data_IF_517937910438
#
_entry.id   IF_517937910438
#
_cell.length_a   1.000
_cell.length_b   1.000
_cell.length_c   1.000
_cell.angle_alpha   90.00
_cell.angle_beta   90.00
_cell.angle_gamma   90.00
#
_symmetry.space_group_name_H-M   'P 1'
#
loop_
_entity.id
_entity.type
_entity.pdbx_description
1 polymer ?
#
# COMPACT_ATOMS: atom_id res chain seq x y z
N UNK A 1 -57.73 -8.28 -9.96
CA UNK A 1 -56.43 -9.07 -9.98
C UNK A 1 -55.37 -9.30 -11.56
N UNK A 2 -55.93 -9.59 -12.50
CA UNK A 2 -55.17 -9.91 -13.80
C UNK A 2 -54.68 -8.86 -14.44
N UNK A 3 -54.97 -7.68 -14.09
CA UNK A 3 -54.69 -6.15 -14.77
C UNK A 3 -54.11 -5.46 -13.74
N UNK A 4 -53.44 -5.80 -12.33
CA UNK A 4 -52.81 -5.10 -11.52
C UNK A 4 -51.78 -6.02 -12.04
N UNK A 5 -51.67 -7.28 -11.92
CA UNK A 5 -50.41 -8.24 -12.29
C UNK A 5 -49.45 -8.09 -13.41
N UNK A 6 -50.46 -7.50 -14.72
CA UNK A 6 -49.63 -7.05 -15.66
C UNK A 6 -48.90 -5.69 -15.57
N UNK A 7 -49.83 -4.82 -15.12
CA UNK A 7 -49.14 -3.43 -14.50
C UNK A 7 -47.76 -3.89 -13.48
N UNK A 8 -47.46 -4.40 -12.47
CA UNK A 8 -46.69 -4.90 -11.69
C UNK A 8 -45.48 -5.44 -12.58
N UNK A 9 -45.75 -6.49 -13.20
CA UNK A 9 -45.19 -7.64 -14.03
C UNK A 9 -44.33 -6.37 -15.35
N UNK A 10 -44.64 -5.12 -15.97
CA UNK A 10 -44.57 -4.28 -16.78
C UNK A 10 -43.55 -3.44 -16.37
N UNK A 11 -43.85 -3.20 -14.85
CA UNK A 11 -42.84 -2.10 -14.51
C UNK A 11 -42.01 -2.68 -13.79
N UNK A 12 -41.55 -3.96 -13.52
CA UNK A 12 -40.54 -4.80 -12.92
C UNK A 12 -39.69 -5.17 -14.30
N UNK A 13 -40.39 -5.57 -15.38
CA UNK A 13 -39.75 -5.81 -16.92
C UNK A 13 -39.00 -4.69 -17.26
N UNK A 14 -39.73 -3.65 -17.50
CA UNK A 14 -39.17 -2.12 -17.86
C UNK A 14 -37.92 -1.77 -17.33
N UNK A 15 -38.02 -1.51 -15.92
CA UNK A 15 -37.11 -1.56 -14.93
C UNK A 15 -35.68 -2.37 -14.71
N UNK A 16 -35.93 -3.52 -15.03
CA UNK A 16 -34.84 -5.02 -15.60
C UNK A 16 -34.13 -4.11 -17.27
N UNK A 17 -35.45 -4.27 -17.97
CA UNK A 17 -34.73 -3.73 -19.31
C UNK A 17 -33.79 -2.41 -19.20
N UNK A 18 -34.56 -1.02 -18.42
CA UNK A 18 -33.72 -0.09 -18.08
C UNK A 18 -31.96 -0.46 -17.71
N UNK A 19 -32.13 -1.32 -16.48
CA UNK A 19 -30.77 -1.78 -15.44
C UNK A 19 -29.92 -2.11 -16.80
N UNK A 20 -30.22 -3.29 -17.26
CA UNK A 20 -29.72 -3.81 -18.27
C UNK A 20 -28.84 -3.21 -19.25
N UNK A 21 -30.32 -2.34 -20.03
CA UNK A 21 -29.08 -0.88 -20.49
C UNK A 21 -27.76 -0.08 -20.29
N UNK A 22 -28.36 0.40 -19.36
CA UNK A 22 -27.35 1.32 -18.04
C UNK A 22 -26.24 0.32 -18.32
N UNK A 23 -26.15 -0.75 -17.89
CA UNK A 23 -25.12 -1.51 -17.88
C UNK A 23 -24.55 -2.21 -18.94
N UNK A 24 -24.85 -2.15 -19.87
CA UNK A 24 -24.55 -2.47 -21.53
C UNK A 24 -23.69 -1.44 -21.70
N UNK A 25 -25.01 -0.02 -21.88
CA UNK A 25 -23.95 1.62 -22.08
C UNK A 25 -22.99 1.52 -21.55
N UNK A 26 -22.41 1.45 -20.33
CA UNK A 26 -21.30 1.54 -19.65
C UNK A 26 -20.04 0.76 -20.17
N UNK A 27 -20.25 -0.49 -20.64
CA UNK A 27 -19.23 -1.43 -21.31
C UNK A 27 -18.86 -0.76 -22.47
N UNK A 28 -19.85 -0.51 -23.08
CA UNK A 28 -19.91 0.25 -24.91
C UNK A 28 -18.61 1.29 -24.53
N UNK A 29 -18.83 2.23 -23.49
CA UNK A 29 -18.53 3.96 -23.00
C UNK A 29 -17.18 3.26 -22.74
N UNK A 30 -16.59 1.98 -21.87
CA UNK A 30 -15.45 1.99 -21.24
C UNK A 30 -14.28 1.91 -22.54
N UNK A 31 -15.14 1.26 -23.22
CA UNK A 31 -14.26 0.70 -24.91
C UNK A 31 -13.83 1.65 -25.50
N UNK A 32 -14.84 2.43 -25.74
CA UNK A 32 -14.72 4.06 -26.68
C UNK A 32 -13.68 4.67 -25.48
N UNK A 33 -13.78 4.83 -24.32
CA UNK A 33 -12.58 5.82 -23.85
C UNK A 33 -11.28 4.86 -23.91
N UNK A 34 -11.25 3.74 -23.70
CA UNK A 34 -9.89 3.02 -24.12
C UNK A 34 -9.22 3.41 -25.70
N UNK A 35 -10.40 3.70 -26.57
CA UNK A 35 -9.77 3.60 -27.86
C UNK A 35 -9.62 5.28 -28.34
N UNK A 36 -10.18 6.13 -27.48
CA UNK A 36 -9.89 7.54 -27.10
C UNK A 36 -8.38 7.69 -26.64
N UNK A 37 -8.07 7.06 -25.81
CA UNK A 37 -6.89 6.97 -24.71
C UNK A 37 -5.95 6.41 -25.82
N UNK A 38 -5.85 4.96 -27.12
CA UNK A 38 -4.70 4.59 -27.54
C UNK A 38 -4.67 6.05 -28.69
N UNK A 39 -5.89 6.16 -28.97
CA UNK A 39 -5.39 7.32 -30.22
C UNK A 39 -5.06 8.73 -30.03
N UNK A 40 -4.65 8.68 -28.54
CA UNK A 40 -4.59 9.83 -28.00
C UNK A 40 -4.85 11.08 -27.60
N UNK A 41 -6.33 11.09 -28.12
CA UNK A 41 -7.64 11.76 -27.77
C UNK A 41 -8.06 12.68 -26.15
N UNK A 42 -6.84 13.17 -25.49
CA UNK A 42 -7.15 13.40 -23.98
C UNK A 42 -8.13 14.19 -23.63
N UNK A 43 -8.36 15.36 -24.83
CA UNK A 43 -9.27 16.21 -24.88
C UNK A 43 -10.91 15.76 -24.92
N UNK A 44 -10.66 14.49 -25.72
CA UNK A 44 -12.28 13.49 -25.50
C UNK A 44 -12.61 13.03 -24.47
N UNK A 45 -11.59 12.51 -23.90
CA UNK A 45 -11.69 11.66 -22.74
C UNK A 45 -12.07 12.95 -21.36
N UNK A 46 -11.56 13.69 -21.62
CA UNK A 46 -11.72 15.09 -20.47
C UNK A 46 -13.36 15.27 -20.75
N UNK A 47 -13.21 15.63 -22.02
CA UNK A 47 -15.06 15.73 -22.41
C UNK A 47 -15.91 14.88 -21.75
N UNK A 48 -15.80 13.76 -21.66
CA UNK A 48 -16.35 12.56 -20.93
C UNK A 48 -16.60 12.52 -19.57
N UNK A 49 -15.52 13.37 -18.80
CA UNK A 49 -15.66 13.10 -17.12
C UNK A 49 -16.60 14.41 -16.34
N UNK A 50 -17.24 14.02 -15.51
CA UNK A 50 -17.99 15.07 -14.72
C UNK A 50 -17.04 16.12 -14.25
N UNK A 51 -17.60 16.88 -13.93
CA UNK A 51 -17.47 18.57 -13.07
C UNK A 51 -16.13 18.14 -11.43
N UNK A 52 -16.74 16.89 -10.83
CA UNK A 52 -15.86 16.79 -9.93
C UNK A 52 -14.40 16.21 -10.52
N UNK A 53 -14.40 14.91 -11.35
CA UNK A 53 -13.01 14.57 -11.73
C UNK A 53 -12.56 15.71 -12.76
N UNK A 54 -12.97 16.84 -13.48
CA UNK A 54 -12.11 17.32 -14.01
C UNK A 54 -11.34 18.50 -13.01
N UNK A 55 -12.47 18.51 -12.13
CA UNK A 55 -10.94 19.44 -10.90
C UNK A 55 -9.52 18.83 -10.51
N UNK A 56 -10.06 17.24 -10.63
CA UNK A 56 -8.62 16.08 -10.61
C UNK A 56 -7.79 15.96 -11.39
N UNK A 57 -8.34 15.83 -12.70
CA UNK A 57 -7.14 15.28 -13.70
C UNK A 57 -7.84 16.08 -14.88
N UNK A 58 -6.71 16.73 -16.09
CA UNK A 58 -7.11 17.21 -16.75
C UNK A 58 -6.56 16.87 -18.09
N UNK A 59 -6.70 17.06 -19.52
CA UNK A 59 -5.96 16.10 -20.54
C UNK A 59 -4.48 15.80 -20.45
N UNK A 60 -3.45 17.30 -20.19
CA UNK A 60 -2.45 17.11 -20.13
C UNK A 60 -2.02 16.07 -19.21
N UNK A 61 -2.19 16.16 -17.92
CA UNK A 61 -2.35 15.15 -16.79
C UNK A 61 -2.75 13.80 -17.06
N UNK A 62 -3.83 13.54 -17.95
CA UNK A 62 -4.21 12.26 -18.63
C UNK A 62 -3.27 11.80 -19.81
N UNK A 63 -2.44 12.65 -20.29
CA UNK A 63 -1.17 12.30 -21.25
C UNK A 63 -0.37 11.54 -20.81
N UNK A 64 0.24 12.38 -19.51
CA UNK A 64 1.13 12.42 -18.35
C UNK A 64 0.88 10.61 -18.52
N UNK A 65 0.00 10.51 -17.55
CA UNK A 65 -0.21 9.25 -17.05
C UNK A 65 0.20 8.21 -18.18
N UNK A 66 -1.13 7.75 -18.79
CA UNK A 66 -0.96 7.43 -20.04
C UNK A 66 0.43 7.03 -20.91
N UNK A 67 1.21 8.26 -21.11
CA UNK A 67 2.31 8.08 -21.72
C UNK A 67 3.57 7.05 -20.58
N UNK A 68 3.42 7.66 -19.20
CA UNK A 68 4.21 7.02 -18.40
C UNK A 68 4.17 5.12 -18.53
N UNK A 69 2.27 4.77 -18.75
CA UNK A 69 1.92 3.95 -18.68
C UNK A 69 2.51 2.93 -19.62
N UNK A 70 2.87 3.32 -20.84
CA UNK A 70 3.11 3.24 -22.14
C UNK A 70 4.78 3.32 -21.46
N UNK A 71 5.56 4.03 -21.57
CA UNK A 71 6.92 3.76 -21.15
C UNK A 71 6.93 2.77 -20.07
N UNK A 72 6.56 2.88 -19.03
CA UNK A 72 6.98 1.36 -18.02
C UNK A 72 6.25 0.24 -18.65
N UNK A 73 5.02 0.23 -18.83
CA UNK A 73 4.98 -1.36 -19.27
C UNK A 73 4.89 -1.95 -21.39
N UNK A 74 5.32 -0.92 -21.55
CA UNK A 74 5.66 -1.04 -23.69
C UNK A 74 4.02 -1.20 -23.60
N UNK A 75 4.14 -1.92 -25.30
CA UNK A 75 3.04 -1.83 -26.39
C UNK A 75 1.57 -1.97 -25.27
N UNK A 76 0.51 -1.53 -25.15
CA UNK A 76 -0.65 -2.24 -25.25
C UNK A 76 -0.98 -2.54 -26.54
N UNK A 77 -1.20 -3.96 -26.35
CA UNK A 77 -1.89 -5.02 -27.30
C UNK A 77 -2.89 -6.38 -27.54
N UNK A 78 -3.38 -5.44 -26.41
CA UNK A 78 -5.00 -6.57 -26.01
C UNK A 78 -5.12 -5.83 -24.90
N UNK A 79 -7.46 -5.25 -24.83
CA UNK A 79 -8.62 -5.36 -23.72
C UNK A 79 -8.77 -6.44 -23.91
N UNK A 80 -9.08 -6.69 -22.64
CA UNK A 80 -9.81 -7.74 -22.13
C UNK A 80 -11.70 -7.30 -22.49
N UNK A 81 -12.91 -8.09 -22.06
CA UNK A 81 -14.13 -7.36 -22.27
C UNK A 81 -13.71 -6.56 -20.94
N UNK A 82 -14.95 -5.37 -20.60
CA UNK A 82 -15.09 -4.67 -19.70
C UNK A 82 -16.16 -5.62 -18.57
N UNK A 83 -16.05 -5.78 -17.60
CA UNK A 83 -16.15 -6.60 -16.01
C UNK A 83 -16.88 -5.35 -15.44
N UNK A 84 -18.38 -5.38 -15.30
CA UNK A 84 -18.98 -4.79 -14.65
C UNK A 84 -19.73 -4.93 -12.90
N UNK A 85 -19.15 -3.93 -12.30
CA UNK A 85 -18.98 -3.77 -10.96
C UNK A 85 -20.06 -2.85 -10.32
N UNK A 86 -21.36 -3.33 -9.88
CA UNK A 86 -22.13 -2.23 -9.29
C UNK A 86 -21.73 -1.51 -7.96
N UNK A 87 -21.39 -0.18 -8.20
CA UNK A 87 -21.20 0.55 -6.76
C UNK A 87 -21.60 0.91 -5.82
N UNK A 88 -22.69 1.53 -6.42
CA UNK A 88 -24.44 1.85 -5.68
C UNK A 88 -25.72 1.86 -7.11
N UNK A 89 -26.75 2.24 -6.56
CA UNK A 89 -27.80 2.38 -7.03
C UNK A 89 -27.58 3.76 -8.16
N UNK A 90 -26.07 4.97 -7.74
CA UNK A 90 -25.99 5.62 -8.37
C UNK A 90 -24.73 5.77 -9.77
N UNK A 91 -23.65 4.62 -9.36
CA UNK A 91 -23.07 4.79 -9.70
C UNK A 91 -22.49 3.14 -10.47
N UNK A 92 -22.05 2.82 -11.55
CA UNK A 92 -21.90 2.10 -12.01
C UNK A 92 -20.31 1.87 -12.67
N UNK A 93 -19.59 0.76 -12.12
CA UNK A 93 -18.11 1.06 -12.59
C UNK A 93 -18.02 -0.39 -13.70
N UNK A 94 -16.76 -0.33 -14.49
CA UNK A 94 -16.16 -0.66 -15.01
C UNK A 94 -15.03 -1.56 -14.87
N UNK A 95 -14.53 -2.57 -15.22
CA UNK A 95 -13.49 -3.23 -15.28
C UNK A 95 -12.47 -3.42 -16.36
N UNK A 96 -11.57 -2.79 -16.95
CA UNK A 96 -10.97 -3.74 -18.09
C UNK A 96 -9.76 -3.97 -17.96
N UNK A 97 -9.09 -5.42 -18.16
CA UNK A 97 -7.88 -5.54 -18.54
C UNK A 97 -7.44 -5.09 -19.35
N UNK A 98 -5.96 -4.26 -19.43
CA UNK A 98 -5.46 -4.01 -20.37
C UNK A 98 -3.77 -4.32 -20.30
N UNK A 99 -3.82 -4.95 -21.62
CA UNK A 99 -2.47 -5.86 -21.66
C UNK A 99 -1.18 -5.57 -22.31
N UNK A 100 -0.36 -4.97 -21.74
CA UNK A 100 0.92 -4.07 -21.87
C UNK A 100 1.59 -5.98 -22.49
N UNK A 101 2.88 -5.20 -23.34
CA UNK A 101 3.78 -6.45 -23.67
C UNK A 101 4.10 -6.91 -21.82
N UNK A 102 4.54 -6.45 -20.84
CA UNK A 102 5.20 -6.49 -19.58
C UNK A 102 4.66 -6.39 -18.33
N UNK A 103 3.17 -6.19 -18.72
CA UNK A 103 2.05 -6.00 -17.61
C UNK A 103 0.75 -6.21 -17.52
N UNK A 104 -0.39 -6.88 -17.08
CA UNK A 104 -1.48 -6.57 -16.66
C UNK A 104 -2.39 -5.86 -15.78
N UNK A 105 -2.75 -4.72 -16.69
CA UNK A 105 -3.35 -3.74 -15.54
C UNK A 105 -5.04 -3.58 -16.34
N UNK A 106 -5.52 -3.45 -14.58
CA UNK A 106 -7.35 -3.17 -15.19
C UNK A 106 -7.28 -1.24 -15.40
N UNK A 107 -8.06 -1.01 -16.22
CA UNK A 107 -8.85 0.19 -16.28
C UNK A 107 -10.18 0.17 -15.34
N UNK A 108 -9.98 0.76 -14.03
CA UNK A 108 -11.27 1.04 -13.74
C UNK A 108 -12.00 2.18 -13.74
N UNK A 109 -13.23 2.60 -14.64
CA UNK A 109 -14.08 3.63 -15.51
C UNK A 109 -15.27 3.50 -14.45
N UNK A 110 -15.36 4.46 -13.38
CA UNK A 110 -17.04 4.96 -12.95
C UNK A 110 -17.73 5.54 -13.89
N UNK A 111 -19.17 5.45 -13.58
CA UNK A 111 -19.98 6.11 -14.34
C UNK A 111 -21.24 6.60 -13.08
N UNK A 112 -21.72 7.97 -13.43
CA UNK A 112 -22.84 8.38 -12.65
C UNK A 112 -24.16 8.25 -13.72
N UNK A 113 -25.39 8.09 -13.45
CA UNK A 113 -26.18 7.97 -14.09
C UNK A 113 -26.32 9.32 -15.56
N UNK A 114 -26.05 9.91 -15.36
CA UNK A 114 -25.45 10.70 -17.27
C UNK A 114 -24.48 10.06 -18.27
N UNK A 115 -24.02 9.07 -17.41
CA UNK A 115 -23.06 7.94 -17.98
C UNK A 115 -21.26 8.97 -18.04
N UNK A 116 -21.49 10.31 -17.27
CA UNK A 116 -20.21 10.66 -17.31
C UNK A 116 -19.19 9.77 -16.42
N UNK A 117 -18.05 10.22 -16.65
CA UNK A 117 -17.03 9.80 -15.81
C UNK A 117 -16.80 10.37 -14.53
N UNK A 118 -17.11 9.79 -13.41
CA UNK A 118 -16.87 10.12 -12.09
C UNK A 118 -15.94 9.47 -11.34
N UNK A 119 -15.36 8.45 -12.15
CA UNK A 119 -13.72 8.11 -11.39
C UNK A 119 -13.04 7.62 -12.51
N UNK A 120 -12.24 7.22 -12.67
CA UNK A 120 -10.77 6.89 -13.63
C UNK A 120 -10.05 6.36 -12.46
N UNK A 121 -9.15 4.82 -12.55
CA UNK A 121 -8.40 4.15 -11.88
C UNK A 121 -7.58 3.30 -12.86
N UNK A 122 -6.38 2.92 -12.69
CA UNK A 122 -5.19 2.03 -13.24
C UNK A 122 -5.73 1.31 -11.98
N UNK A 123 -5.81 0.23 -11.90
CA UNK A 123 -5.88 -0.87 -10.68
C UNK A 123 -4.84 -2.58 -11.00
N UNK A 124 -4.37 -2.67 -10.62
CA UNK A 124 -3.68 -4.13 -10.28
C UNK A 124 -4.83 -5.47 -11.12
N UNK A 125 -4.46 -5.93 -11.59
CA UNK A 125 -5.61 -7.07 -12.37
C UNK A 125 -5.47 -8.33 -11.40
N UNK A 126 -6.26 -8.84 -10.79
CA UNK A 126 -6.19 -10.00 -9.68
C UNK A 126 -5.39 -11.24 -10.57
N UNK A 127 -4.11 -11.28 -9.79
CA UNK A 127 -3.43 -12.31 -10.37
C UNK A 127 -4.08 -13.35 -8.85
N UNK A 128 -4.40 -14.80 -9.52
CA UNK A 128 -4.82 -15.77 -8.60
C UNK A 128 -3.22 -16.02 -7.51
N UNK A 129 -3.72 -15.59 -6.43
CA UNK A 129 -2.64 -15.72 -5.65
C UNK A 129 -1.86 -17.14 -5.57
N UNK A 130 -0.57 -17.08 -5.36
CA UNK A 130 0.04 -18.53 -5.33
C UNK A 130 0.86 -18.60 -4.03
N UNK A 131 0.53 -19.42 -3.01
CA UNK A 131 1.32 -19.64 -1.47
C UNK A 131 2.65 -19.79 -1.94
N UNK A 132 3.45 -19.64 -1.06
CA UNK A 132 4.90 -19.66 -1.01
C UNK A 132 5.20 -21.23 -0.46
N UNK A 133 6.08 -22.09 -1.27
CA UNK A 133 5.97 -23.25 -1.10
C UNK A 133 5.98 -24.39 0.01
N UNK A 134 6.59 -23.55 1.18
CA UNK A 134 6.78 -23.63 2.66
C UNK A 134 5.99 -23.36 3.58
N UNK A 135 4.71 -22.50 2.81
CA UNK A 135 3.15 -22.39 3.63
C UNK A 135 2.36 -23.98 4.13
N UNK A 136 1.92 -23.90 5.00
CA UNK A 136 0.52 -24.68 5.65
C UNK A 136 -0.70 -24.10 5.36
N UNK A 137 -1.12 -23.70 4.71
CA UNK A 137 -2.16 -23.72 4.46
C UNK A 137 -3.37 -24.42 5.67
N UNK A 138 -3.27 -25.61 5.43
CA UNK A 138 -4.01 -26.37 6.81
C UNK A 138 -3.84 -26.00 7.83
N UNK A 139 -3.08 -25.48 8.10
CA UNK A 139 -2.84 -24.54 10.44
C UNK A 139 -2.65 -23.32 10.66
N UNK A 140 -3.61 -22.94 9.41
CA UNK A 140 -4.07 -21.50 10.20
C UNK A 140 -5.41 -21.49 9.24
N UNK A 141 -5.98 -20.45 9.40
CA UNK A 141 -7.63 -19.60 9.39
C UNK A 141 -7.30 -17.93 9.33
N UNK A 142 -7.88 -17.80 8.17
CA UNK A 142 -8.20 -15.93 8.33
C UNK A 142 -9.55 -15.60 8.54
N UNK A 143 -9.60 -14.43 9.26
CA UNK A 143 -10.93 -14.02 9.87
C UNK A 143 -10.86 -12.31 9.23
N UNK A 144 -12.07 -11.87 8.78
CA UNK A 144 -12.39 -10.60 8.37
C UNK A 144 -12.75 -9.74 9.86
N UNK A 145 -11.82 -8.98 10.38
CA UNK A 145 -11.72 -8.21 11.45
C UNK A 145 -11.24 -6.35 11.27
N UNK A 146 -12.22 -6.07 10.60
CA UNK A 146 -12.66 -4.48 9.82
C UNK A 146 -11.76 -3.37 11.68
N UNK A 147 -11.27 -2.54 11.60
CA UNK A 147 -10.46 -1.78 12.18
C UNK A 147 -11.53 -1.36 12.83
N UNK A 148 -12.01 -1.08 14.66
CA UNK A 148 -13.19 -0.38 15.18
C UNK A 148 -13.18 0.93 15.33
N UNK A 149 -12.80 1.84 14.02
CA UNK A 149 -13.04 3.39 13.44
C UNK A 149 -14.74 3.01 12.86
N UNK A 150 -15.59 4.16 13.59
CA UNK A 150 -16.57 4.79 13.23
C UNK A 150 -16.60 5.36 11.94
N UNK A 151 -15.51 6.08 12.17
CA UNK A 151 -15.66 7.36 11.06
C UNK A 151 -14.76 6.50 9.89
N UNK A 152 -13.65 5.96 10.00
CA UNK A 152 -12.79 5.16 8.60
C UNK A 152 -13.04 3.49 9.36
N UNK A 153 -13.47 2.70 8.73
CA UNK A 153 -13.65 1.68 9.25
C UNK A 153 -12.79 0.29 8.40
N UNK A 154 -11.82 0.94 7.99
CA UNK A 154 -11.26 0.32 7.23
C UNK A 154 -10.81 -1.40 7.07
N UNK A 155 -10.80 -2.67 6.16
CA UNK A 155 -11.01 -3.84 6.53
C UNK A 155 -9.53 -4.53 7.15
N UNK A 156 -9.46 -5.20 7.76
CA UNK A 156 -8.90 -5.78 7.97
C UNK A 156 -8.85 -7.25 8.26
N UNK A 157 -7.29 -8.23 8.83
CA UNK A 157 -7.40 -9.69 8.42
C UNK A 157 -6.74 -9.99 9.39
N UNK A 158 -7.40 -10.91 10.24
CA UNK A 158 -7.15 -11.31 11.24
C UNK A 158 -6.35 -13.41 11.00
N UNK A 159 -4.99 -13.17 10.84
CA UNK A 159 -4.69 -14.91 10.70
C UNK A 159 -4.54 -15.54 11.76
N UNK A 160 -4.81 -16.65 11.99
CA UNK A 160 -4.59 -17.55 13.38
C UNK A 160 -4.09 -18.67 12.77
N UNK A 161 -2.96 -19.12 13.47
CA UNK A 161 -2.58 -20.27 13.34
C UNK A 161 -3.95 -21.73 14.22
N UNK A 162 -3.95 -22.32 13.82
CA UNK A 162 -5.10 -23.51 14.26
C UNK A 162 -4.49 -24.01 15.43
N UNK A 163 -5.54 -24.36 16.96
CA UNK A 163 -5.39 -24.82 17.76
C UNK A 163 -6.15 -23.59 19.24
N UNK A 164 -5.88 -23.96 19.80
CA UNK A 164 -6.55 -23.26 21.26
C UNK A 164 -5.99 -22.38 22.38
N UNK A 165 -4.68 -22.48 21.76
CA UNK A 165 -4.12 -21.96 22.51
C UNK A 165 -3.34 -20.37 22.12
N UNK A 166 -3.29 -19.50 23.26
CA UNK A 166 -2.92 -18.12 22.77
C UNK A 166 -1.92 -17.67 22.09
N UNK A 167 -1.25 -16.66 21.15
CA UNK A 167 -0.37 -16.62 20.22
C UNK A 167 0.12 -15.42 20.35
N UNK A 168 1.18 -15.04 19.99
CA UNK A 168 1.99 -13.92 19.81
C UNK A 168 1.27 -13.39 18.51
N UNK A 169 1.37 -11.76 18.07
CA UNK A 169 0.45 -11.48 17.07
C UNK A 169 1.55 -10.36 16.64
N UNK A 170 1.97 -10.57 15.40
CA UNK A 170 2.65 -9.30 14.58
C UNK A 170 1.62 -8.21 13.84
N UNK A 171 1.07 -6.81 14.46
CA UNK A 171 0.61 -6.22 13.68
C UNK A 171 1.30 -5.45 12.20
N UNK A 172 1.03 -5.72 11.11
CA UNK A 172 1.82 -5.49 9.81
C UNK A 172 1.45 -4.09 9.14
N UNK A 173 2.12 -2.72 9.47
CA UNK A 173 1.99 -1.05 8.70
C UNK A 173 2.37 -0.89 7.64
N UNK A 174 1.78 -0.64 6.64
CA UNK A 174 2.20 -0.51 5.85
C UNK A 174 3.29 0.62 5.20
N UNK A 175 3.73 0.72 3.99
CA UNK A 175 4.63 1.70 3.52
C UNK A 175 4.36 3.43 3.28
N UNK A 176 4.48 3.45 2.08
CA UNK A 176 3.99 5.20 1.64
C UNK A 176 2.54 5.12 0.98
N UNK A 177 2.10 5.66 0.86
CA UNK A 177 0.97 5.98 0.13
C UNK A 177 -0.25 5.05 0.18
N UNK A 178 -1.10 4.58 -0.47
CA UNK A 178 -2.60 3.54 -0.93
C UNK A 178 -1.83 2.39 -0.34
N UNK A 179 -1.68 1.61 0.49
CA UNK A 179 -1.53 0.07 0.68
C UNK A 179 -2.77 -0.81 0.96
N UNK A 180 -3.08 -1.44 0.72
CA UNK A 180 -4.36 -2.61 0.76
C UNK A 180 -3.05 -3.42 1.99
N UNK A 181 -4.10 -4.18 2.45
CA UNK A 181 -3.77 -5.15 3.63
C UNK A 181 -2.65 -6.42 3.03
N UNK A 182 -2.71 -6.83 2.04
CA UNK A 182 -2.10 -7.58 1.28
C UNK A 182 -0.77 -7.35 0.52
N UNK A 183 -0.10 -6.02 0.37
CA UNK A 183 0.55 -4.85 -0.30
C UNK A 183 0.31 -5.80 -1.70
N UNK A 184 -0.58 -5.63 -2.36
CA UNK A 184 -0.76 -5.92 -4.44
C UNK A 184 0.21 -4.99 -4.69
N UNK A 185 1.33 -5.44 -5.26
CA UNK A 185 2.14 -4.67 -6.59
C UNK A 185 2.57 -6.05 -7.33
N UNK A 186 1.19 -5.10 -8.63
CA UNK A 186 1.57 -6.32 -9.38
C UNK A 186 0.56 -7.70 -9.10
N UNK A 187 1.52 -8.93 -9.02
CA UNK A 187 0.87 -9.89 -8.58
C UNK A 187 1.19 -10.55 -7.53
N UNK A 188 2.03 -9.73 -6.91
CA UNK A 188 2.77 -9.81 -5.61
C UNK A 188 1.91 -9.29 -4.32
N UNK A 189 1.91 -10.22 -3.05
CA UNK A 189 1.53 -9.88 -1.93
C UNK A 189 1.95 -10.11 -1.25
N UNK A 190 3.06 -9.09 -0.80
CA UNK A 190 4.00 -9.06 0.34
C UNK A 190 3.41 -10.05 1.75
N UNK A 191 2.58 -8.74 1.73
CA UNK A 191 1.71 -8.87 3.30
C UNK A 191 1.60 -10.34 3.73
N UNK A 192 0.85 -10.34 2.69
CA UNK A 192 -0.18 -11.94 2.71
C UNK A 192 0.95 -13.09 2.88
N UNK A 193 2.05 -12.72 2.15
CA UNK A 193 3.18 -14.15 2.65
C UNK A 193 3.99 -14.14 3.60
N UNK A 194 3.75 -12.99 4.23
CA UNK A 194 4.38 -12.99 5.77
C UNK A 194 3.38 -13.18 6.44
N UNK A 195 1.89 -13.41 6.09
CA UNK A 195 0.94 -13.61 7.03
C UNK A 195 0.64 -14.70 7.32
N UNK A 196 0.85 -15.33 5.96
CA UNK A 196 0.84 -17.13 5.75
C UNK A 196 1.84 -17.84 6.26
N UNK A 197 3.08 -17.14 6.24
CA UNK A 197 3.97 -17.87 6.10
C UNK A 197 4.38 -18.07 8.36
N UNK A 198 4.14 -16.95 8.14
CA UNK A 198 4.46 -16.36 9.63
C UNK A 198 3.04 -17.39 10.70
N UNK A 199 2.28 -17.97 10.15
CA UNK A 199 0.72 -18.72 10.45
C UNK A 199 1.22 -20.11 10.90
N UNK A 200 1.70 -20.17 9.47
CA UNK A 200 2.55 -21.80 9.54
C UNK A 200 3.84 -21.80 10.66
N UNK A 201 4.11 -21.01 10.84
CA UNK A 201 5.69 -21.12 12.11
C UNK A 201 4.71 -20.83 13.47
N UNK A 202 3.17 -20.45 13.65
CA UNK A 202 2.62 -20.60 14.74
C UNK A 202 2.36 -19.31 15.41
N UNK A 203 2.94 -18.16 15.09
CA UNK A 203 2.62 -16.77 15.05
C UNK A 203 1.23 -16.22 13.95
N UNK A 204 0.62 -15.08 14.65
CA UNK A 204 -0.72 -14.76 14.41
C UNK A 204 -0.46 -13.45 13.76
N UNK A 205 -0.88 -12.60 12.65
CA UNK A 205 -0.87 -11.81 12.47
C UNK A 205 -2.31 -10.44 11.75
N UNK A 206 -1.93 -9.59 12.25
CA UNK A 206 -3.11 -9.11 11.56
C UNK A 206 -2.09 -7.65 10.40
N UNK A 207 -3.47 -7.73 9.51
CA UNK A 207 -3.02 -6.89 8.30
C UNK A 207 -4.42 -6.03 7.87
N UNK A 208 -4.14 -4.57 7.66
CA UNK A 208 -5.37 -3.86 6.65
C UNK A 208 -5.15 -3.21 6.06
N UNK A 209 -6.20 -2.35 5.26
CA UNK A 209 -6.02 -1.50 4.32
C UNK A 209 -6.12 -0.04 4.83
N UNK A 210 -4.56 0.31 4.34
CA UNK A 210 -4.83 1.99 5.28
C UNK A 210 -5.73 2.34 4.51
N UNK A 211 -6.26 4.13 5.31
CA UNK A 211 -7.35 4.77 5.57
C UNK A 211 -7.36 5.18 3.70
N UNK A 212 -6.14 5.86 3.15
CA UNK A 212 -6.09 5.88 2.06
C UNK A 212 -6.69 5.12 0.87
N UNK A 213 -6.46 3.94 1.06
CA UNK A 213 -6.77 2.73 0.21
C UNK A 213 -8.71 3.26 0.05
N UNK A 214 -9.34 3.24 0.94
CA UNK A 214 -11.17 2.89 0.72
C UNK A 214 -11.97 4.57 1.31
N UNK A 215 -10.45 5.59 1.59
CA UNK A 215 -11.14 6.77 2.46
C UNK A 215 -10.33 7.96 1.54
N UNK A 216 -9.90 8.19 0.26
CA UNK A 216 -8.51 8.42 -0.20
C UNK A 216 -9.49 9.93 -0.45
N UNK A 217 -10.47 9.94 -0.98
CA UNK A 217 -11.04 11.44 -1.11
C UNK A 217 -11.48 12.73 -0.02
N UNK A 218 -12.19 11.37 1.00
CA UNK A 218 -12.11 12.25 2.91
C UNK A 218 -11.12 12.65 2.79
N UNK A 219 -10.09 11.66 3.20
CA UNK A 219 -8.51 12.08 3.60
C UNK A 219 -7.86 13.51 3.11
N UNK A 220 -8.19 13.40 1.69
CA UNK A 220 -7.69 14.39 0.86
C UNK A 220 -8.37 15.93 1.13
N UNK A 221 -9.53 15.84 1.70
CA UNK A 221 -10.87 16.75 2.46
C UNK A 221 -10.23 17.26 3.35
N UNK A 222 -9.63 16.73 4.02
CA UNK A 222 -9.07 16.95 5.48
C UNK A 222 -7.74 17.53 5.46
N UNK A 223 -7.91 18.94 5.91
CA UNK A 223 -7.20 20.11 6.27
C UNK A 223 -5.93 19.75 7.58
N UNK A 224 -6.11 18.62 7.86
CA UNK A 224 -5.28 18.25 9.00
C UNK A 224 -4.63 16.98 8.47
N UNK A 225 -5.08 16.12 7.78
CA UNK A 225 -4.16 14.99 7.36
C UNK A 225 -2.60 15.22 7.82
N UNK A 226 -2.42 13.95 8.60
CA UNK A 226 -1.04 14.00 8.78
C UNK A 226 -0.63 12.41 9.30
N UNK A 227 0.23 11.66 9.85
CA UNK A 227 0.88 10.44 10.16
C UNK A 227 -0.07 10.13 11.04
N UNK A 228 -0.03 11.13 11.80
CA UNK A 228 -1.43 10.61 13.27
C UNK A 228 -2.37 9.85 12.55
N UNK A 229 -3.11 10.98 12.15
CA UNK A 229 -4.82 10.19 11.53
C UNK A 229 -4.40 8.59 10.35
N UNK A 230 -3.28 8.89 9.57
CA UNK A 230 -2.90 7.67 8.46
C UNK A 230 -2.26 6.53 8.96
N UNK A 231 -1.90 6.81 10.20
CA UNK A 231 -1.09 5.42 11.02
C UNK A 231 -1.67 5.30 12.27
N UNK A 232 -0.94 6.26 13.04
CA UNK A 232 -1.20 5.91 14.81
C UNK A 232 -2.59 6.14 15.16
N UNK A 233 -3.59 6.64 14.59
CA UNK A 233 -4.88 6.54 15.61
C UNK A 233 -5.36 5.07 14.87
N UNK A 234 -5.18 4.13 13.66
CA UNK A 234 -5.42 3.34 13.47
C UNK A 234 -4.63 1.88 14.22
N UNK A 235 -3.20 2.59 14.54
CA UNK A 235 -2.60 1.39 15.09
C UNK A 235 -2.89 1.32 16.63
N UNK A 236 -3.24 2.77 17.09
CA UNK A 236 -3.60 2.59 18.49
C UNK A 236 -4.98 1.35 18.63
N UNK A 237 -6.16 1.64 17.78
CA UNK A 237 -7.21 0.47 17.53
C UNK A 237 -7.14 -0.51 17.77
N UNK A 238 -6.50 -0.58 16.67
CA UNK A 238 -5.96 -2.19 16.73
C UNK A 238 -5.22 -2.91 17.53
N UNK A 239 -4.02 -1.97 17.89
CA UNK A 239 -3.35 -2.44 19.37
C UNK A 239 -4.80 -2.95 20.21
N UNK A 240 -5.46 -2.06 20.95
CA UNK A 240 -6.73 -2.06 21.58
C UNK A 240 -7.41 -3.52 21.17
N UNK A 241 -8.11 -3.50 20.31
CA UNK A 241 -8.74 -4.48 19.80
C UNK A 241 -7.88 -5.81 20.01
N UNK A 242 -7.21 -5.80 19.17
CA UNK A 242 -6.40 -7.40 19.82
C UNK A 242 -5.98 -7.72 20.95
N UNK A 243 -5.72 -6.77 21.98
CA UNK A 243 -5.04 -6.66 23.63
C UNK A 243 -6.38 -7.86 23.68
N UNK A 244 -7.79 -7.42 23.55
CA UNK A 244 -9.17 -7.53 24.40
C UNK A 244 -9.20 -9.20 22.92
N UNK A 245 -8.96 -9.53 21.90
CA UNK A 245 -8.99 -10.96 21.55
C UNK A 245 -8.55 -12.13 22.58
N UNK A 246 -9.55 -13.05 22.48
CA UNK A 246 -9.22 -14.34 22.98
C UNK A 246 -8.29 -15.34 22.81
N UNK A 247 -8.07 -15.61 21.76
CA UNK A 247 -6.90 -16.25 21.03
C UNK A 247 -5.16 -15.28 20.88
N UNK A 248 -5.10 -14.08 21.27
CA UNK A 248 -4.25 -12.87 21.06
C UNK A 248 -3.90 -13.16 22.70
N UNK A 249 -2.21 -13.27 22.99
CA UNK A 249 -1.92 -12.84 24.06
C UNK A 249 -1.41 -11.25 24.04
N UNK A 250 -2.29 -11.04 25.24
CA UNK A 250 -2.40 -9.35 25.21
C UNK A 250 -0.71 -8.82 25.83
N UNK A 251 0.31 -9.77 25.98
CA UNK A 251 1.61 -9.31 26.12
C UNK A 251 2.67 -9.52 24.77
N UNK A 252 1.94 -10.16 23.77
CA UNK A 252 3.19 -10.83 22.78
C UNK A 252 2.35 -9.45 21.81
N UNK A 253 2.33 -8.43 21.91
CA UNK A 253 1.83 -8.14 20.57
C UNK A 253 2.92 -7.10 20.00
N UNK A 254 3.15 -7.68 18.25
CA UNK A 254 4.41 -6.81 17.90
C UNK A 254 4.03 -5.90 16.73
N UNK A 255 4.73 -4.85 16.33
CA UNK A 255 4.40 -4.33 15.12
C UNK A 255 5.76 -4.35 14.04
N UNK A 256 5.32 -5.05 13.37
CA UNK A 256 6.05 -4.31 11.93
C UNK A 256 5.96 -3.72 11.01
N UNK A 257 6.98 -2.75 10.74
CA UNK A 257 6.28 -1.52 9.36
C UNK A 257 7.25 -1.78 8.46
N UNK A 258 6.94 -1.89 7.71
CA UNK A 258 7.40 -1.45 6.41
C UNK A 258 7.63 -0.32 5.49
N UNK A 259 9.10 -0.39 5.03
CA UNK A 259 9.17 1.26 4.28
C UNK A 259 9.05 2.50 5.37
N UNK A 260 8.15 2.95 4.84
CA UNK A 260 7.37 4.50 6.01
C UNK A 260 7.20 3.73 7.25
N UNK A 261 6.24 2.92 6.88
CA UNK A 261 5.80 2.49 8.54
C UNK A 261 6.93 1.80 9.54
N UNK A 262 8.24 1.57 8.83
CA UNK A 262 9.22 1.18 9.30
C UNK A 262 10.12 2.22 10.10
N UNK A 263 9.95 3.37 9.33
CA UNK A 263 10.41 5.08 9.60
C UNK A 263 9.75 5.47 10.64
N UNK A 264 8.20 5.13 11.05
CA UNK A 264 7.46 5.42 12.32
C UNK A 264 7.60 4.90 13.10
N UNK A 265 8.24 3.14 13.54
CA UNK A 265 8.13 2.56 14.88
C UNK A 265 8.50 3.19 16.07
N UNK A 266 9.59 4.71 15.87
CA UNK A 266 9.61 5.11 17.23
C UNK A 266 8.32 5.97 17.40
N UNK A 267 7.75 6.27 16.29
CA UNK A 267 6.83 6.95 16.71
C UNK A 267 5.74 6.31 17.65
N UNK A 268 5.34 5.07 17.21
CA UNK A 268 4.64 4.14 17.10
C UNK A 268 4.89 4.13 19.24
N UNK A 269 6.67 3.53 19.58
CA UNK A 269 6.63 3.26 20.58
C UNK A 269 6.69 4.43 21.47
N UNK A 270 6.45 5.53 21.13
CA UNK A 270 5.85 6.69 22.20
C UNK A 270 4.86 6.77 22.21
N UNK A 271 4.06 6.34 21.37
CA UNK A 271 2.05 6.57 21.38
C UNK A 271 1.67 5.27 21.71
N UNK A 272 1.85 4.16 21.56
CA UNK A 272 1.43 3.02 21.11
C UNK A 272 1.72 2.30 22.52
N UNK A 273 0.89 1.75 23.76
CA UNK A 273 0.99 0.96 24.61
C UNK A 273 0.86 -0.20 24.55
N UNK A 274 1.55 -1.37 25.27
CA UNK A 274 0.94 -2.76 25.29
C UNK A 274 1.95 -3.25 24.20
N UNK A 275 2.88 -3.13 23.48
CA UNK A 275 3.31 -3.13 22.18
C UNK A 275 4.91 -4.31 23.02
N UNK A 276 5.01 -4.92 22.82
CA UNK A 276 6.30 -6.10 22.97
C UNK A 276 7.49 -5.89 22.32
N UNK A 277 7.43 -5.41 21.26
CA UNK A 277 8.69 -5.59 20.40
C UNK A 277 8.22 -4.83 19.01
N UNK A 278 9.18 -4.33 18.64
CA UNK A 278 9.03 -3.46 17.04
C UNK A 278 9.86 -4.51 16.01
N UNK A 279 9.57 -4.38 14.67
CA UNK A 279 10.33 -5.18 13.58
C UNK A 279 10.32 -4.16 12.25
N UNK A 280 11.25 -3.37 12.06
CA UNK A 280 11.38 -2.75 11.24
C UNK A 280 11.69 -3.42 9.64
N UNK A 281 11.30 -3.44 8.54
CA UNK A 281 11.02 -4.13 7.25
C UNK A 281 11.41 -3.15 6.15
N UNK A 282 12.98 -2.62 6.03
CA UNK A 282 12.95 -1.73 4.89
C UNK A 282 12.73 -0.22 5.40
N UNK A 283 13.06 0.02 6.90
CA UNK A 283 12.65 1.22 7.25
C UNK A 283 13.50 2.01 7.58
N UNK A 284 13.70 3.27 6.44
CA UNK A 284 14.97 4.31 6.72
C UNK A 284 15.25 4.54 7.69
N UNK A 285 16.31 5.14 7.91
CA UNK A 285 16.81 6.12 9.05
C UNK A 285 16.92 7.69 8.94
N UNK A 286 16.61 8.16 7.66
CA UNK A 286 16.87 9.72 7.89
C UNK A 286 15.63 10.22 7.20
N UNK A 287 15.40 11.44 7.17
CA UNK A 287 14.21 11.79 6.69
C UNK A 287 13.66 11.41 5.07
N UNK A 288 12.90 11.80 4.75
CA UNK A 288 12.28 10.99 2.35
C UNK A 288 13.09 12.67 1.99
N UNK A 289 13.17 13.77 2.49
CA UNK A 289 14.06 14.62 1.70
C UNK A 289 15.43 14.26 1.48
N UNK A 290 16.09 13.28 2.28
CA UNK A 290 17.16 12.66 1.82
C UNK A 290 17.17 10.98 1.41
N UNK A 291 16.11 10.77 1.57
CA UNK A 291 15.64 9.49 0.99
C UNK A 291 15.45 9.59 -0.82
N UNK A 292 14.51 10.17 -0.68
CA UNK A 292 13.45 10.01 -2.11
C UNK A 292 15.13 10.67 -3.47
N UNK A 293 15.73 11.66 -3.25
CA UNK A 293 16.64 12.16 -4.04
C UNK A 293 17.60 11.17 -4.29
N UNK A 294 17.81 10.41 -3.44
CA UNK A 294 19.09 9.11 -3.98
C UNK A 294 18.29 8.18 -4.43
N UNK A 295 16.80 7.86 -4.39
CA UNK A 295 15.91 6.78 -4.94
C UNK A 295 15.84 7.19 -6.87
N UNK A 296 15.46 8.30 -6.99
CA UNK A 296 15.55 8.98 -8.28
C UNK A 296 17.06 8.95 -9.04
N UNK A 297 17.93 9.70 -8.11
CA UNK A 297 19.13 9.45 -8.49
C UNK A 297 19.88 7.88 -9.32
N UNK A 298 19.14 6.58 -8.47
CA UNK A 298 19.81 5.05 -8.19
C UNK A 298 18.86 5.24 -9.68
N UNK A 299 17.89 5.67 -9.86
CA UNK A 299 17.10 4.65 -10.79
C UNK A 299 17.26 5.50 -12.07
N UNK A 300 17.59 7.22 -11.89
CA UNK A 300 18.65 7.60 -13.25
C UNK A 300 19.77 7.09 -13.61
N UNK A 301 20.64 6.14 -12.81
CA UNK A 301 21.86 6.07 -13.07
C UNK A 301 21.85 4.40 -13.80
N UNK A 302 20.40 3.90 -13.60
CA UNK A 302 19.87 2.51 -13.72
C UNK A 302 18.95 2.61 -14.86
N UNK A 303 19.00 3.68 -15.78
CA UNK A 303 18.19 3.97 -17.26
C UNK A 303 18.78 3.62 -18.43
N UNK A 304 18.33 2.98 -19.10
CA UNK A 304 18.54 2.74 -20.71
C UNK A 304 19.48 3.02 -21.49
N UNK A 305 18.54 4.66 -21.06
CA UNK A 305 18.86 5.78 -22.10
C UNK A 305 19.04 7.46 -21.48
N UNK A 306 20.03 7.90 -22.13
CA UNK A 306 20.15 9.35 -21.66
C UNK A 306 18.77 10.60 -21.86
N UNK A 307 17.60 9.54 -22.15
CA UNK A 307 16.74 10.64 -22.53
C UNK A 307 15.58 10.20 -22.09
N UNK A 308 15.77 8.55 -21.18
CA UNK A 308 15.17 8.38 -20.05
C UNK A 308 15.49 9.38 -18.81
N UNK A 309 16.91 8.98 -18.59
CA UNK A 309 18.05 9.63 -17.38
C UNK A 309 17.32 10.99 -16.92
N UNK A 310 16.93 11.49 -18.33
CA UNK A 310 16.96 13.73 -17.95
C UNK A 310 15.80 13.27 -17.36
N UNK A 311 14.81 12.62 -18.01
CA UNK A 311 12.70 12.68 -17.52
C UNK A 311 13.02 12.22 -16.24
N UNK A 312 13.64 11.02 -15.73
CA UNK A 312 13.47 10.30 -14.43
C UNK A 312 14.25 11.60 -13.65
N UNK A 313 15.03 12.22 -13.81
CA UNK A 313 16.25 13.37 -13.05
C UNK A 313 15.00 14.76 -12.82
N UNK A 314 13.94 15.15 -14.28
CA UNK A 314 13.41 16.07 -13.72
C UNK A 314 12.20 16.00 -12.30
N UNK A 315 12.20 14.99 -12.16
CA UNK A 315 11.42 14.37 -11.18
C UNK A 315 12.02 14.54 -9.60
N UNK A 316 13.06 15.06 -9.50
CA UNK A 316 14.05 15.64 -8.45
C UNK A 316 13.25 16.62 -7.62
N UNK A 317 13.30 16.62 -6.23
CA UNK A 317 12.13 17.34 -5.63
C UNK A 317 13.06 18.81 -5.47
N UNK A 318 12.59 19.69 -5.47
CA UNK A 318 13.17 21.03 -5.27
C UNK A 318 13.65 21.19 -4.01
N UNK A 319 15.15 22.22 -4.07
CA UNK A 319 15.75 22.26 -3.05
C UNK A 319 15.14 22.80 -1.72
N UNK A 320 13.50 23.30 -1.61
CA UNK A 320 12.58 23.40 -0.49
C UNK A 320 12.37 22.13 0.42
N UNK A 321 12.55 21.32 -0.53
CA UNK A 321 12.24 19.82 0.25
C UNK A 321 12.91 19.50 0.99
N UNK A 322 14.70 19.37 0.54
CA UNK A 322 15.76 19.43 1.98
C UNK A 322 15.94 20.34 2.84
N UNK A 323 14.64 21.69 2.98
CA UNK A 323 15.12 22.42 4.07
C UNK A 323 14.97 21.90 5.50
N UNK A 324 16.16 21.73 6.58
CA UNK A 324 15.50 21.44 7.96
C UNK A 324 14.37 22.71 8.31
N UNK A 325 14.16 23.47 7.49
CA UNK A 325 13.71 24.98 7.93
C UNK A 325 11.82 24.43 7.15
N UNK A 326 11.20 23.41 6.74
CA UNK A 326 9.88 23.38 6.39
C UNK A 326 8.97 23.96 8.11
N UNK A 327 8.79 25.18 7.98
CA UNK A 327 8.30 25.29 8.92
C UNK A 327 6.20 25.35 8.60
N UNK A 328 5.36 25.13 9.53
CA UNK A 328 3.83 25.31 8.92
C UNK A 328 3.64 26.15 8.10
N UNK A 329 4.11 27.46 7.62
CA UNK A 329 3.45 28.11 6.59
C UNK A 329 4.17 28.00 5.44
N UNK A 330 4.99 26.49 5.44
CA UNK A 330 5.79 26.63 3.58
C UNK A 330 4.36 26.44 2.78
N UNK A 331 4.54 26.88 1.27
CA UNK A 331 3.34 26.89 0.85
C UNK A 331 2.70 25.53 0.12
N UNK A 332 1.61 24.88 0.22
CA UNK A 332 1.47 23.54 -0.28
C UNK A 332 2.29 23.24 -1.74
N UNK A 333 2.05 24.04 -2.56
CA UNK A 333 2.35 23.77 -3.94
C UNK A 333 3.65 23.95 -4.24
N UNK A 334 4.47 24.09 -3.29
CA UNK A 334 6.32 23.95 -3.09
C UNK A 334 6.52 22.68 -2.67
N UNK A 335 5.81 21.65 -2.50
CA UNK A 335 5.76 20.43 -1.93
C UNK A 335 5.48 19.72 -3.33
N UNK A 336 6.70 18.36 -3.28
CA UNK A 336 6.89 17.06 -3.96
C UNK A 336 5.01 15.76 -3.55
N UNK A 337 5.16 15.29 -4.57
CA UNK A 337 4.06 14.46 -4.85
C UNK A 337 2.70 14.51 -3.85
N UNK A 338 2.57 16.06 -4.11
CA UNK A 338 0.57 16.33 -3.88
C UNK A 338 0.80 16.44 -2.29
N UNK A 339 2.12 16.40 -1.50
CA UNK A 339 1.98 16.36 -0.10
C UNK A 339 1.58 17.54 0.73
N UNK A 340 1.10 17.93 1.52
CA UNK A 340 0.57 18.90 1.90
C UNK A 340 2.25 19.87 3.25
N UNK A 341 2.02 20.43 3.81
CA UNK A 341 3.22 20.86 4.49
C UNK A 341 2.65 20.74 5.98
N UNK A 342 1.72 20.59 6.50
CA UNK A 342 1.39 19.81 8.11
C UNK A 342 2.00 18.39 8.02
N UNK A 343 1.17 17.75 6.58
CA UNK A 343 2.44 16.11 6.92
C UNK A 343 4.00 16.21 6.80
N UNK A 344 4.21 16.70 5.86
CA UNK A 344 5.79 16.27 5.76
C UNK A 344 6.77 16.85 6.80
N UNK A 345 6.17 18.16 7.93
CA UNK A 345 6.23 18.79 8.72
C UNK A 345 6.14 17.64 10.37
N UNK A 346 5.01 17.19 10.08
CA UNK A 346 4.97 15.95 11.18
C UNK A 346 5.76 15.11 10.78
N UNK A 347 5.43 14.39 10.16
CA UNK A 347 6.68 13.15 9.55
C UNK A 347 8.12 13.62 10.04
N UNK A 348 8.69 14.82 10.17
CA UNK A 348 9.73 14.96 10.16
C UNK A 348 10.07 15.11 11.54
N UNK A 349 9.43 15.65 12.23
CA UNK A 349 8.91 15.61 13.84
C UNK A 349 9.08 14.58 14.42
N UNK A 350 8.38 13.26 13.72
CA UNK A 350 7.89 12.22 14.59
C UNK A 350 8.66 10.96 13.59
N UNK A 351 9.76 11.40 13.29
CA UNK A 351 10.83 10.55 12.57
C UNK A 351 12.22 10.01 13.52
N UNK A 352 12.74 8.54 12.82
CA UNK A 352 13.98 8.55 13.48
C UNK A 352 14.75 9.11 14.03
N UNK A 353 15.49 10.18 13.42
CA UNK A 353 16.75 11.13 13.48
C UNK A 353 16.13 11.81 14.90
N UNK A 354 14.95 12.50 15.04
CA UNK A 354 14.02 12.76 16.62
C UNK A 354 13.34 12.39 17.91
N UNK A 355 13.10 10.49 17.26
CA UNK A 355 12.13 9.81 18.00
C UNK A 355 12.93 8.68 18.12
N UNK A 356 14.17 8.19 17.81
CA UNK A 356 15.26 6.69 18.12
C UNK A 356 15.10 6.19 19.40
N UNK A 357 15.18 7.38 20.57
CA UNK A 357 15.55 7.35 21.75
C UNK A 357 14.18 6.37 22.14
N UNK A 358 13.23 6.73 21.94
CA UNK A 358 11.89 5.93 22.31
C UNK A 358 12.42 4.16 21.74
N UNK A 359 12.98 3.70 20.67
CA UNK A 359 13.44 2.20 21.14
C UNK A 359 14.70 2.14 21.80
N UNK A 360 15.28 3.18 22.54
CA UNK A 360 16.30 2.59 23.61
C UNK A 360 15.77 1.72 24.68
N UNK A 361 16.34 0.51 24.28
CA UNK A 361 15.69 -0.47 26.06
C UNK A 361 14.71 -1.51 25.14
N UNK A 362 14.04 -1.21 24.01
CA UNK A 362 13.02 -1.90 23.33
C UNK A 362 13.71 -3.12 22.57
N UNK A 363 12.70 -4.24 22.32
CA UNK A 363 13.12 -5.53 21.56
C UNK A 363 13.03 -4.65 20.27
N UNK A 364 14.19 -5.16 19.14
CA UNK A 364 13.67 -4.45 17.98
C UNK A 364 14.68 -5.59 16.84
N UNK A 365 13.89 -6.19 15.90
CA UNK A 365 14.52 -6.18 14.58
C UNK A 365 14.55 -5.62 13.31
N UNK A 366 15.81 -5.28 12.78
CA UNK A 366 16.17 -4.58 11.87
C UNK A 366 15.98 -5.63 10.22
N UNK A 367 15.45 -6.28 9.14
CA UNK A 367 15.62 -6.68 8.26
C UNK A 367 15.76 -5.96 7.00
N UNK A 368 16.97 -5.91 6.42
CA UNK A 368 16.85 -5.03 4.95
C UNK A 368 17.12 -6.00 4.04
N UNK A 369 16.22 -5.39 2.42
CA UNK A 369 17.03 -6.00 1.52
C UNK A 369 18.71 -5.42 1.16
N UNK A 370 19.12 -6.58 0.52
CA UNK A 370 20.81 -6.16 0.01
C UNK A 370 20.59 -5.34 -1.03
N UNK A 371 19.91 -5.22 -1.69
CA UNK A 371 19.78 -5.03 -3.11
C UNK A 371 18.28 -3.94 -3.39
N UNK A 372 18.09 -3.44 -2.54
CA UNK A 372 16.39 -2.10 -1.89
C UNK A 372 17.41 -0.97 -2.21
N UNK A 373 17.26 -0.29 -3.42
CA UNK A 373 17.15 0.88 -3.91
C UNK A 373 16.37 1.97 -3.55
N UNK A 374 15.01 1.73 -2.88
CA UNK A 374 14.01 2.54 -2.28
C UNK A 374 14.79 2.98 -0.61
N UNK A 375 15.65 2.01 0.18
CA UNK A 375 16.06 2.25 1.47
C UNK A 375 17.09 1.30 1.19
N UNK A 376 17.87 1.63 0.94
CA UNK A 376 19.46 1.23 0.64
C UNK A 376 20.11 0.83 2.03
N UNK A 377 21.01 -0.49 2.13
CA UNK A 377 21.45 -0.70 3.30
C UNK A 377 21.85 0.24 4.30
N UNK A 378 22.61 1.18 3.91
CA UNK A 378 23.17 2.50 4.70
C UNK A 378 22.68 3.33 5.23
N UNK A 379 21.13 3.03 5.23
CA UNK A 379 20.30 3.19 6.25
C UNK A 379 20.20 2.38 7.33
N UNK A 380 20.47 1.06 6.88
CA UNK A 380 20.26 0.18 8.03
C UNK A 380 21.87 0.60 9.07
N UNK A 381 23.02 1.15 8.21
CA UNK A 381 24.45 1.16 8.87
C UNK A 381 23.84 2.60 10.33
N UNK A 382 23.10 3.67 9.30
CA UNK A 382 22.67 4.70 10.68
C UNK A 382 21.49 4.21 11.63
N UNK A 383 20.91 3.40 11.17
CA UNK A 383 19.97 2.78 12.56
C UNK A 383 21.06 1.99 13.58
N UNK A 384 22.32 1.55 12.94
CA UNK A 384 23.40 0.24 14.30
C UNK A 384 23.83 1.21 14.76
N UNK A 385 24.37 2.38 14.22
CA UNK A 385 25.15 4.01 14.97
C UNK A 385 23.90 4.30 15.82
N UNK A 386 22.93 4.56 15.43
CA UNK A 386 21.96 5.42 16.33
C UNK A 386 21.34 4.74 17.62
N UNK A 387 21.53 3.26 17.26
CA UNK A 387 20.75 1.84 18.64
C UNK A 387 21.80 1.36 19.25
N UNK A 388 23.21 1.83 19.02
CA UNK A 388 24.47 0.73 19.64
C UNK A 388 24.59 0.56 21.12
N UNK A 389 24.01 1.80 21.64
CA UNK A 389 24.02 1.52 22.97
C UNK A 389 22.72 1.01 23.53
N UNK A 390 21.62 -0.14 22.42
CA UNK A 390 20.60 -0.81 22.84
C UNK A 390 20.88 -2.54 23.03
N UNK A 391 21.47 -2.83 24.11
CA UNK A 391 21.39 -4.63 23.52
C UNK A 391 20.50 -5.66 23.38
N UNK A 392 19.27 -5.03 22.90
CA UNK A 392 18.24 -5.53 22.47
C UNK A 392 17.66 -5.49 21.21
N UNK A 393 18.73 -4.64 20.24
CA UNK A 393 18.46 -5.21 19.17
C UNK A 393 19.22 -6.45 17.92
N UNK A 394 18.37 -6.72 17.18
CA UNK A 394 18.75 -7.65 15.99
C UNK A 394 19.11 -6.66 14.74
N UNK A 395 19.75 -7.19 13.69
CA UNK A 395 20.13 -6.38 12.53
C UNK A 395 20.27 -7.64 11.52
N UNK A 396 19.40 -7.78 10.25
CA UNK A 396 19.44 -8.77 9.42
C UNK A 396 19.73 -8.10 8.23
N UNK A 397 20.57 -8.49 7.56
CA UNK A 397 20.74 -8.23 5.72
C UNK A 397 20.63 -9.42 4.78
N UNK A 398 19.93 -9.01 3.63
CA UNK A 398 19.39 -10.43 2.74
C UNK A 398 20.21 -9.82 1.52
N UNK A 399 21.14 -10.50 1.22
CA UNK A 399 21.69 -9.41 0.12
C UNK A 399 21.40 -9.59 -1.27
N UNK A 400 20.50 -10.96 -1.65
CA UNK A 400 19.52 -11.03 -2.84
C UNK A 400 18.61 -10.45 -2.94
N UNK A 401 17.56 -9.47 -1.61
CA UNK A 401 16.19 -9.08 -1.83
C UNK A 401 16.42 -8.56 -2.16
N UNK A 402 15.23 -7.78 -2.69
CA UNK A 402 14.84 -5.94 -3.21
C UNK A 402 13.80 -5.56 -1.87
N UNK A 403 13.60 -4.54 -2.45
CA UNK A 403 12.21 -3.82 -1.30
C UNK A 403 11.02 -4.43 -0.62
N UNK A 404 10.74 -5.29 -1.99
CA UNK A 404 9.79 -6.51 -1.66
C UNK A 404 9.95 -7.64 -1.18
N UNK A 405 11.23 -7.54 -0.58
CA UNK A 405 12.06 -8.84 -0.34
C UNK A 405 11.78 -9.81 -1.04
N UNK A 406 12.27 -9.55 -2.13
CA UNK A 406 11.94 -10.96 -3.49
C UNK A 406 13.60 -11.13 -4.33
N UNK A 407 13.55 -12.17 -4.02
CA UNK A 407 15.26 -12.59 -4.42
C UNK A 407 15.05 -12.20 -6.52
N UNK A 408 16.58 -11.50 -6.46
CA UNK A 408 17.33 -11.37 -7.74
C UNK A 408 18.47 -11.02 -7.47
N UNK A 409 18.92 -11.04 -8.97
CA UNK A 409 20.33 -10.72 -9.63
C UNK A 409 20.92 -9.68 -10.03
N UNK A 410 20.22 -8.64 -10.72
CA UNK A 410 20.44 -7.38 -10.92
C UNK A 410 20.24 -6.75 -10.58
N UNK A 411 20.64 -5.22 -10.49
CA UNK A 411 20.59 -4.09 -9.85
C UNK A 411 18.53 -4.08 -9.76
N UNK A 412 18.18 -3.45 -8.70
CA UNK A 412 17.03 -3.81 -8.47
C UNK A 412 16.09 -2.87 -9.40
N UNK A 413 15.30 -2.52 -9.81
CA UNK A 413 14.44 -1.63 -10.24
C UNK A 413 12.72 -1.90 -10.17
N UNK A 414 11.94 -1.05 -10.84
CA UNK A 414 10.51 -0.87 -10.72
C UNK A 414 10.17 -2.16 -11.56
N UNK A 415 10.83 -2.26 -12.68
CA UNK A 415 10.61 -3.14 -13.68
C UNK A 415 10.37 -5.48 -13.03
N UNK A 416 11.16 -4.91 -11.41
CA UNK A 416 10.97 -6.59 -10.82
C UNK A 416 9.80 -7.07 -10.13
N UNK A 417 9.20 -5.81 -9.61
CA UNK A 417 8.08 -6.12 -9.00
C UNK A 417 6.70 -6.26 -10.12
N UNK A 418 6.89 -6.74 -11.64
CA UNK A 418 5.46 -7.46 -11.98
C UNK A 418 5.97 -8.98 -12.33
N UNK A 419 6.91 -9.30 -11.52
CA UNK A 419 7.42 -10.45 -11.80
C UNK A 419 7.15 -10.82 -10.61
N UNK A 420 6.34 -12.61 -10.73
CA UNK A 420 5.62 -13.20 -9.24
C UNK A 420 6.76 -13.66 -8.35
N UNK A 421 6.70 -13.09 -7.19
CA UNK A 421 7.35 -13.93 -6.51
C UNK A 421 7.04 -13.36 -4.77
N UNK A 422 7.41 -14.79 -3.94
CA UNK A 422 7.43 -14.48 -2.64
C UNK A 422 8.26 -14.04 -1.98
N UNK A 423 7.93 -13.78 -0.34
CA UNK A 423 8.68 -13.58 0.50
C UNK A 423 10.17 -15.10 1.01
N UNK A 424 11.28 -14.96 0.79
CA UNK A 424 11.34 -16.23 1.45
C UNK A 424 11.58 -16.61 2.70
N UNK A 425 11.32 -17.80 2.68
CA UNK A 425 11.22 -19.28 3.95
C UNK A 425 12.37 -18.33 5.02
N UNK A 426 13.85 -18.04 4.98
CA UNK A 426 14.22 -17.80 5.36
C UNK A 426 14.00 -16.13 6.26
N UNK A 427 13.49 -15.41 6.02
CA UNK A 427 12.80 -14.05 6.53
C UNK A 427 11.70 -14.63 7.17
N UNK A 428 10.80 -14.46 7.01
CA UNK A 428 9.88 -16.20 7.93
C UNK A 428 10.11 -16.46 9.02
N UNK A 429 11.15 -17.52 8.83
CA UNK A 429 11.96 -18.04 9.97
C UNK A 429 12.42 -16.73 11.25
N UNK A 430 13.49 -16.13 10.35
CA UNK A 430 13.97 -15.16 11.20
C UNK A 430 13.27 -14.63 12.12
N UNK A 431 12.12 -13.72 11.40
CA UNK A 431 11.23 -12.76 11.91
C UNK A 431 10.11 -13.92 13.12
N UNK A 432 9.64 -15.05 12.74
CA UNK A 432 8.96 -15.85 13.70
C UNK A 432 9.52 -16.44 14.74
N UNK A 433 11.01 -16.85 14.77
CA UNK A 433 12.18 -17.48 15.19
C UNK A 433 12.06 -15.67 16.60
N UNK A 434 12.68 -14.64 15.97
CA UNK A 434 12.59 -13.52 17.27
C UNK A 434 11.16 -13.40 17.62
N UNK A 435 10.17 -13.46 17.48
CA UNK A 435 8.86 -13.08 17.99
C UNK A 435 9.01 -13.90 19.10
N UNK A 436 9.01 -15.67 18.81
CA UNK A 436 8.59 -16.52 19.99
C UNK A 436 10.13 -16.46 20.98
N UNK A 437 11.15 -16.08 20.64
CA UNK A 437 12.25 -16.01 21.47
C UNK A 437 11.89 -14.82 22.63
N UNK A 438 11.06 -13.54 22.07
CA UNK A 438 11.09 -12.49 22.89
C UNK A 438 9.69 -12.78 23.40
N UNK A 439 9.08 -13.71 23.50
CA UNK A 439 8.33 -14.09 24.21
C UNK A 439 8.56 -14.89 25.33
N UNK A 440 9.78 -16.15 25.80
CA UNK A 440 10.06 -16.57 26.60
C UNK A 440 10.78 -15.60 27.77
N UNK A 441 11.43 -14.09 27.12
CA UNK A 441 12.03 -13.54 28.05
C UNK A 441 11.15 -12.71 28.78
N UNK A 442 10.49 -13.58 29.73
CA UNK A 442 10.29 -12.98 31.33
C UNK A 442 11.42 -13.55 32.71
N UNK A 443 12.42 -13.58 32.32
CA UNK A 443 13.17 -13.96 32.82
C UNK A 443 14.89 -13.72 32.08
N UNK A 444 14.99 -12.59 32.40
CA UNK A 444 16.74 -12.18 32.37
C UNK A 444 16.99 -11.50 33.31
N UNK A 445 17.41 -12.19 34.47
CA UNK A 445 18.29 -11.20 35.73
C UNK A 445 19.95 -11.20 35.40
#
# INVERSE_FOLDING_TARGET
>A
MKYLFLIILNTFLNQSICKAQVLFDAKVKSIEIIDLLKKQKFNDVYSAMDSVMNRLLNAEQLEGIWDGLLMQFDTLYEISEPVINIVSDTLTATVTTLRFKNMKLGLKLAFNQTGKISGLYVVPVAYPYQPAWYVNTAGFYEIKKNIPDPEYPSEGILTLPNGSKKVAVVIIVGGSGPVDKDLTEGPNKVYKDIAWGLASKGVATYRFDKRTVNFASQMIAEEKLTVKEEYLDDVKLIVAMLSKYSRIDKHQIFILGHSEGGYLLPYFAKHVNGVRGYISMAGNYNKLAVLVPNQIKYLALHSDTEKEKKEILKNLPPAVYARDHLTKNTPDDSLPFGLNTAYLWHLNQNGPEVLRNKLMNKPVLFIQGGRDYQVPPSELDKWKMALAKNNRVTYKIYPALNHLFQEGKAPSIPAEYIRPGNVPEEVINDIASWVLHTHASGNYK
#
